data_IF_312293812474
#
_entry.id   IF_312293812474
#
_cell.length_a   1.000
_cell.length_b   1.000
_cell.length_c   1.000
_cell.angle_alpha   90.00
_cell.angle_beta   90.00
_cell.angle_gamma   90.00
#
_symmetry.space_group_name_H-M   'P 1'
#
loop_
_entity.id
_entity.type
_entity.pdbx_description
1 polymer ?
#
# COMPACT_ATOMS: atom_id res chain seq x y z
N UNK A 1 12.18 -8.73 -7.95
CA UNK A 1 10.56 -8.15 -8.25
C UNK A 1 9.51 -7.98 -6.81
N UNK A 2 9.12 -9.34 -6.27
CA UNK A 2 8.78 -9.97 -4.82
C UNK A 2 8.27 -8.70 -4.39
N UNK A 3 9.18 -7.80 -3.73
CA UNK A 3 9.20 -6.56 -2.81
C UNK A 3 8.17 -5.42 -3.69
N UNK A 4 8.45 -5.51 -4.53
CA UNK A 4 7.20 -4.05 -5.56
C UNK A 4 5.87 -4.93 -5.59
N UNK A 5 5.75 -5.92 -6.05
CA UNK A 5 4.52 -6.88 -6.12
C UNK A 5 3.31 -6.83 -4.52
N UNK A 6 4.60 -7.09 -3.58
CA UNK A 6 4.01 -7.07 -2.25
C UNK A 6 3.21 -5.64 -1.92
N UNK A 7 4.49 -4.48 -2.00
CA UNK A 7 3.73 -3.53 -1.67
C UNK A 7 2.91 -3.21 -2.88
N UNK A 8 2.17 -3.86 -4.14
CA UNK A 8 1.06 -3.55 -5.28
C UNK A 8 -0.28 -3.52 -4.20
N UNK A 9 -0.11 -4.85 -3.83
CA UNK A 9 -1.01 -5.62 -3.30
C UNK A 9 -1.70 -5.06 -1.71
N UNK A 10 -1.00 -4.50 -1.29
CA UNK A 10 -1.28 -3.92 0.09
C UNK A 10 -2.68 -2.61 0.01
N UNK A 11 -3.11 -2.76 1.04
CA UNK A 11 -4.55 -1.69 0.87
C UNK A 11 -3.69 0.07 0.95
N UNK A 12 -4.32 0.67 0.70
CA UNK A 12 -3.81 1.84 0.81
C UNK A 12 -3.54 2.49 2.22
N UNK A 13 -4.36 2.62 3.28
CA UNK A 13 -4.71 2.66 4.73
C UNK A 13 -3.64 2.27 5.59
N UNK A 14 -3.07 1.12 5.20
CA UNK A 14 -1.86 0.38 6.00
C UNK A 14 -0.85 -0.09 4.84
N UNK A 15 0.10 0.92 4.89
CA UNK A 15 1.67 0.56 4.15
C UNK A 15 2.68 0.18 5.04
N UNK A 16 2.35 -0.17 6.04
CA UNK A 16 3.39 -0.69 7.42
C UNK A 16 3.78 -2.16 7.14
N UNK A 17 4.87 -2.78 6.79
CA UNK A 17 4.87 -3.97 6.62
C UNK A 17 6.73 -4.33 7.93
N UNK A 18 6.13 -5.65 7.75
CA UNK A 18 7.76 -5.98 8.77
C UNK A 18 8.59 -6.66 7.77
N UNK A 19 9.93 -6.16 8.64
CA UNK A 19 11.35 -7.04 8.04
C UNK A 19 10.79 -8.70 7.80
N UNK A 20 10.47 -9.34 8.55
CA UNK A 20 10.10 -10.80 8.53
C UNK A 20 9.27 -11.09 7.73
N UNK A 21 8.24 -10.35 7.35
CA UNK A 21 7.20 -10.33 5.98
C UNK A 21 7.76 -10.20 4.50
N UNK A 22 8.45 -8.90 4.38
CA UNK A 22 9.83 -8.86 3.51
C UNK A 22 10.20 -9.86 3.34
N UNK A 23 10.92 -10.58 3.86
CA UNK A 23 11.64 -11.95 4.34
C UNK A 23 11.16 -13.23 3.29
N UNK A 24 10.13 -13.08 3.85
CA UNK A 24 9.47 -14.44 3.58
C UNK A 24 9.21 -14.71 2.17
N UNK A 25 8.67 -13.21 1.53
CA UNK A 25 8.54 -13.11 0.07
C UNK A 25 9.38 -12.90 -0.85
N UNK A 26 10.46 -12.28 -0.49
CA UNK A 26 11.93 -11.90 -1.29
C UNK A 26 12.99 -12.96 -0.81
N UNK A 27 12.46 -14.34 -0.26
CA UNK A 27 13.40 -15.00 -0.03
C UNK A 27 15.07 -14.70 0.55
N UNK A 28 14.76 -13.62 1.21
CA UNK A 28 16.22 -13.23 1.45
C UNK A 28 16.15 -13.57 3.20
N UNK A 29 17.65 -13.21 3.85
CA UNK A 29 18.18 -12.97 5.38
C UNK A 29 17.57 -11.73 5.88
N UNK A 30 16.74 -11.73 6.81
CA UNK A 30 16.51 -10.77 7.75
C UNK A 30 17.41 -9.38 7.44
N UNK A 31 18.29 -9.87 8.06
CA UNK A 31 19.60 -8.70 7.89
C UNK A 31 19.98 -8.24 6.49
N UNK A 32 19.41 -8.81 5.34
CA UNK A 32 19.98 -8.08 3.81
C UNK A 32 18.49 -7.09 3.50
N UNK A 33 17.48 -7.48 4.57
CA UNK A 33 16.40 -6.48 3.84
C UNK A 33 16.34 -4.90 4.33
N UNK A 34 17.05 -4.21 5.08
CA UNK A 34 17.46 -3.22 5.27
C UNK A 34 17.88 -2.69 3.84
N UNK A 35 19.30 -3.21 3.75
CA UNK A 35 20.30 -2.70 2.42
C UNK A 35 19.26 -3.05 1.22
N UNK A 36 18.28 -3.84 0.83
CA UNK A 36 17.48 -4.18 -0.05
C UNK A 36 16.47 -3.25 0.19
N UNK A 37 16.02 -2.25 0.85
CA UNK A 37 15.05 -1.61 1.52
C UNK A 37 15.82 0.36 0.79
N UNK A 38 16.92 0.05 1.32
CA UNK A 38 17.97 0.95 0.92
C UNK A 38 18.10 1.72 -0.53
N UNK A 39 18.61 0.28 -0.80
CA UNK A 39 18.77 0.40 -2.30
C UNK A 39 17.82 0.91 -3.25
N UNK A 40 16.66 0.02 -2.58
CA UNK A 40 15.43 0.50 -3.45
C UNK A 40 14.61 1.89 -3.37
N UNK A 41 15.05 2.45 -2.63
CA UNK A 41 14.77 3.94 -2.27
C UNK A 41 15.56 4.83 -3.15
N UNK A 42 17.02 4.49 -2.98
CA UNK A 42 17.89 5.20 -3.93
C UNK A 42 17.96 5.03 -5.06
N UNK A 43 17.11 4.09 -5.82
CA UNK A 43 16.90 4.01 -7.08
C UNK A 43 15.60 4.33 -7.44
N UNK A 44 14.69 5.15 -6.67
CA UNK A 44 13.31 6.05 -7.00
C UNK A 44 12.43 5.22 -7.41
N UNK A 45 12.50 3.43 -6.70
CA UNK A 45 11.32 2.45 -6.91
C UNK A 45 10.27 2.59 -5.65
N UNK A 46 10.94 3.10 -4.80
CA UNK A 46 9.54 3.26 -3.65
C UNK A 46 10.32 4.52 -3.33
N UNK A 47 9.10 5.22 -2.22
CA UNK A 47 9.48 6.05 -1.11
C UNK A 47 8.94 5.65 -0.04
N UNK A 48 9.23 6.17 1.02
CA UNK A 48 8.36 5.90 2.81
C UNK A 48 9.77 5.80 3.72
N UNK A 49 9.65 5.62 4.79
CA UNK A 49 10.12 5.87 6.76
C UNK A 49 10.84 4.36 6.64
N UNK A 50 12.09 4.11 6.82
CA UNK A 50 12.56 2.89 7.43
C UNK A 50 12.22 2.72 8.95
N UNK A 51 11.84 1.98 9.91
CA UNK A 51 11.87 2.37 11.15
C UNK A 51 12.83 0.67 11.57
N UNK A 52 13.82 0.92 12.16
CA UNK A 52 14.85 -0.19 12.15
C UNK A 52 14.61 -0.87 13.76
N UNK A 53 14.36 0.10 15.03
CA UNK A 53 14.11 -0.39 16.31
C UNK A 53 12.16 -1.59 15.89
N UNK A 54 12.01 -0.88 15.30
CA UNK A 54 10.46 -1.53 15.19
C UNK A 54 10.15 -2.79 14.22
N UNK A 55 11.48 -3.12 12.98
CA UNK A 55 11.96 -4.00 12.34
C UNK A 55 10.80 -3.82 11.00
N UNK A 56 9.92 -2.66 10.91
CA UNK A 56 9.02 -2.58 9.98
C UNK A 56 9.69 -1.00 8.61
N UNK A 57 8.86 -0.87 7.91
CA UNK A 57 9.07 0.26 6.95
C UNK A 57 7.73 0.83 6.79
N UNK A 58 7.33 1.85 6.19
CA UNK A 58 5.94 2.55 6.28
C UNK A 58 6.42 2.89 4.19
N UNK A 59 5.34 2.57 3.47
CA UNK A 59 5.46 3.41 2.01
C UNK A 59 4.48 3.87 1.81
N UNK A 60 5.12 5.24 1.50
CA UNK A 60 3.90 6.25 0.86
C UNK A 60 4.10 5.83 -0.45
N UNK A 61 4.64 5.99 -1.62
CA UNK A 61 4.14 5.85 -2.88
C UNK A 61 5.49 5.17 -3.53
N UNK A 62 4.98 4.38 -4.91
CA UNK A 62 6.26 3.40 -5.37
C UNK A 62 5.81 3.80 -6.98
N UNK A 63 6.82 3.51 -7.89
CA UNK A 63 6.79 3.56 -8.93
C UNK A 63 5.54 3.12 -10.01
N UNK A 64 4.92 4.19 -10.51
CA UNK A 64 3.69 3.72 -11.13
C UNK A 64 4.52 2.89 -12.70
N UNK A 65 3.99 1.24 -13.02
CA UNK A 65 4.31 0.48 -13.58
C UNK A 65 3.02 -0.17 -14.39
N UNK A 66 3.85 -0.83 -15.55
CA UNK A 66 3.01 -1.62 -16.37
C UNK A 66 1.84 -2.71 -15.96
N UNK A 67 0.33 -1.84 -16.07
CA UNK A 67 -0.64 -2.74 -15.76
C UNK A 67 -1.06 -4.01 -16.49
N UNK A 68 -0.75 -5.17 -16.05
CA UNK A 68 -1.57 -6.22 -17.35
C UNK A 68 -3.00 -5.99 -16.56
N UNK A 69 -4.00 -6.75 -17.71
CA UNK A 69 -5.43 -7.25 -17.55
C UNK A 69 -5.87 -7.58 -15.82
N UNK A 70 -5.28 -8.37 -15.21
CA UNK A 70 -5.07 -8.90 -13.87
C UNK A 70 -5.11 -7.25 -12.97
N UNK A 71 -4.01 -6.84 -12.76
CA UNK A 71 -3.96 -5.78 -11.87
C UNK A 71 -4.97 -4.72 -12.44
N UNK A 72 -5.37 -4.52 -13.86
CA UNK A 72 -6.59 -3.35 -13.58
C UNK A 72 -7.50 -4.03 -13.29
N UNK A 73 -7.69 -4.90 -13.14
CA UNK A 73 -8.89 -5.58 -12.36
C UNK A 73 -9.19 -5.41 -11.07
N UNK A 74 -7.48 -5.63 -10.78
CA UNK A 74 -7.59 -5.48 -8.97
C UNK A 74 -7.94 -3.57 -8.73
N UNK A 75 -7.61 -3.40 -9.70
CA UNK A 75 -8.01 -1.35 -9.56
C UNK A 75 -9.35 -1.22 -9.83
N UNK A 76 -10.22 -1.74 -10.56
CA UNK A 76 -11.37 -1.75 -10.92
C UNK A 76 -11.90 -1.77 -9.63
N UNK A 77 -11.83 -3.14 -8.93
CA UNK A 77 -12.14 -3.65 -7.41
C UNK A 77 -12.05 -2.83 -6.47
N UNK A 78 -10.75 -2.11 -6.21
CA UNK A 78 -10.66 -1.35 -5.33
C UNK A 78 -11.02 0.07 -5.21
N UNK A 79 -11.14 0.45 -7.06
CA UNK A 79 -11.94 1.63 -6.89
C UNK A 79 -13.68 1.58 -6.64
N UNK A 80 -14.01 0.41 -6.86
CA UNK A 80 -15.77 0.37 -6.69
C UNK A 80 -15.95 0.24 -5.07
N UNK A 81 -14.81 -0.53 -4.48
CA UNK A 81 -15.10 -0.57 -2.96
C UNK A 81 -15.32 0.70 -2.27
N UNK A 82 -14.16 1.35 -2.97
CA UNK A 82 -14.25 2.95 -2.38
C UNK A 82 -15.20 3.90 -2.56
N UNK A 83 -16.00 3.78 -3.90
CA UNK A 83 -16.96 3.82 -4.31
C UNK A 83 -18.74 3.85 -3.40
N UNK A 84 -18.06 2.90 -3.45
CA UNK A 84 -19.44 1.95 -2.50
C UNK A 84 -19.27 2.77 -0.72
N UNK A 85 -18.48 2.99 -0.02
CA UNK A 85 -17.73 3.33 0.73
C UNK A 85 -18.48 4.78 0.74
N UNK A 86 -18.08 5.47 -0.17
CA UNK A 86 -18.61 7.14 -0.50
C UNK A 86 -20.00 7.50 -0.61
N UNK A 87 -20.74 6.35 -1.21
CA UNK A 87 -22.06 6.51 -1.68
C UNK A 87 -22.97 6.27 0.32
N UNK A 88 -22.31 4.83 1.07
CA UNK A 88 -23.10 4.77 2.22
C UNK A 88 -22.79 6.26 2.78
N UNK A 89 -21.33 6.70 2.98
CA UNK A 89 -20.86 8.14 3.57
C UNK A 89 -22.01 8.93 3.23
N UNK A 90 -22.00 9.33 2.18
CA UNK A 90 -23.49 10.53 1.43
C UNK A 90 -24.65 9.78 2.25
N UNK A 91 -25.19 8.81 2.18
CA UNK A 91 -26.29 8.86 2.42
C UNK A 91 -26.56 8.59 4.28
N UNK A 92 -25.42 8.94 4.82
CA UNK A 92 -25.45 8.80 6.56
C UNK A 92 -25.78 10.22 6.60
N UNK A 93 -25.24 10.95 6.15
CA UNK A 93 -24.51 12.73 6.27
C UNK A 93 -26.02 13.12 5.66
N UNK A 94 -26.94 12.54 4.43
CA UNK A 94 -28.15 13.04 4.41
C UNK A 94 -28.93 12.90 5.19
N UNK A 95 -29.13 11.37 5.99
CA UNK A 95 -30.03 11.04 7.01
C UNK A 95 -29.62 11.82 8.42
N UNK A 96 -28.45 12.70 8.63
CA UNK A 96 -28.25 13.05 10.01
C UNK A 96 -28.32 14.57 9.77
N UNK A 97 -28.24 15.19 8.43
CA UNK A 97 -28.59 16.63 8.17
C UNK A 97 -29.89 16.66 8.96
N UNK A 98 -30.43 17.62 9.72
CA UNK A 98 -31.15 18.43 10.29
C UNK A 98 -31.08 19.50 9.16
N UNK A 99 -32.67 19.70 8.73
CA UNK A 99 -32.86 20.51 7.70
C UNK A 99 -32.22 22.15 8.46
N UNK A 100 -31.12 23.00 8.43
CA UNK A 100 -30.76 24.13 8.62
C UNK A 100 -31.80 25.41 7.88
N UNK A 101 -33.38 25.14 8.84
CA UNK A 101 -34.28 26.32 8.19
C UNK A 101 -34.33 27.18 9.47
#
# INVERSE_FOLDING_TARGET
>A
MAFLDLVFNLPKNDRTISFTQIAQKTKQDVKEIEFLLIRCMAYGLVKGMINEIKQQVTISWMIPRILDNQRIEVMKNKFNEWSFVMKNLIQVVEQQASPIY
#
